data_IF_141211506539
#
_entry.id   IF_141211506539
#
_cell.length_a   1.000
_cell.length_b   1.000
_cell.length_c   1.000
_cell.angle_alpha   90.00
_cell.angle_beta   90.00
_cell.angle_gamma   90.00
#
_symmetry.space_group_name_H-M   'P 1'
#
loop_
_entity.id
_entity.type
_entity.pdbx_description
1 polymer ?
#
# COMPACT_ATOMS: atom_id res chain seq x y z
N UNK A 1 -9.45 18.53 25.35
CA UNK A 1 -10.19 18.12 23.95
C UNK A 1 -11.69 17.99 24.07
N UNK A 2 -12.68 18.78 23.73
CA UNK A 2 -14.27 18.56 23.43
C UNK A 2 -14.27 16.80 22.22
N UNK A 3 -15.02 15.70 22.50
CA UNK A 3 -15.01 14.90 22.04
C UNK A 3 -16.83 14.88 21.41
N UNK A 4 -16.94 14.36 20.52
CA UNK A 4 -18.16 14.84 20.17
C UNK A 4 -18.53 13.01 18.95
N UNK A 5 -19.62 12.79 19.56
CA UNK A 5 -19.72 11.58 18.85
C UNK A 5 -21.18 11.55 17.63
N UNK A 6 -20.85 11.01 17.19
CA UNK A 6 -21.74 10.84 15.63
C UNK A 6 -22.47 9.66 15.28
N UNK A 7 -23.53 9.91 14.97
CA UNK A 7 -24.73 8.63 14.28
C UNK A 7 -24.77 9.08 12.89
N UNK A 8 -24.21 8.35 12.47
CA UNK A 8 -24.33 8.08 10.34
C UNK A 8 -26.18 7.81 10.63
N UNK A 9 -26.60 8.66 8.98
CA UNK A 9 -28.12 8.27 9.15
C UNK A 9 -27.46 8.32 7.28
N UNK A 10 -28.81 7.50 6.93
CA UNK A 10 -29.21 7.31 5.54
C UNK A 10 -30.56 7.25 5.47
N UNK A 11 -30.84 7.83 4.37
CA UNK A 11 -32.48 8.07 3.81
C UNK A 11 -33.28 6.78 3.69
N UNK A 12 -34.24 6.85 3.07
CA UNK A 12 -35.52 5.71 2.66
C UNK A 12 -34.61 4.99 1.61
N UNK A 13 -34.03 5.46 0.40
CA UNK A 13 -33.63 4.63 -0.59
C UNK A 13 -31.84 4.10 -0.04
N UNK A 14 -31.64 4.16 1.07
CA UNK A 14 -30.25 4.28 1.63
C UNK A 14 -28.71 5.21 1.18
N UNK A 15 -29.18 6.48 0.47
CA UNK A 15 -28.55 7.15 0.32
C UNK A 15 -27.47 7.91 1.65
N UNK A 16 -26.59 8.28 1.52
CA UNK A 16 -25.99 8.54 3.66
C UNK A 16 -26.61 9.95 3.27
N UNK A 17 -26.91 10.20 4.41
CA UNK A 17 -27.25 12.10 4.65
C UNK A 17 -25.37 12.36 5.73
N UNK A 18 -25.55 13.65 6.23
CA UNK A 18 -25.20 14.01 7.17
C UNK A 18 -24.79 13.64 8.45
N UNK A 19 -23.56 13.25 8.86
CA UNK A 19 -24.13 12.67 10.39
C UNK A 19 -24.69 14.12 11.78
N UNK A 20 -25.63 12.98 12.11
CA UNK A 20 -26.25 14.23 13.69
C UNK A 20 -25.44 13.58 14.68
N UNK A 21 -26.04 14.66 15.85
CA UNK A 21 -25.68 13.92 16.81
C UNK A 21 -26.35 12.88 17.81
N UNK A 22 -25.90 12.72 18.66
CA UNK A 22 -26.94 11.62 19.51
C UNK A 22 -27.78 11.89 19.96
N UNK A 23 -28.14 13.02 20.83
CA UNK A 23 -29.40 13.31 21.09
C UNK A 23 -30.42 13.78 20.02
N UNK A 24 -30.31 13.77 18.94
CA UNK A 24 -31.05 14.03 18.00
C UNK A 24 -31.47 12.60 17.37
N UNK A 25 -30.31 11.64 17.14
CA UNK A 25 -30.53 10.51 16.33
C UNK A 25 -31.66 9.89 17.63
N UNK A 26 -31.30 10.05 18.89
CA UNK A 26 -31.98 9.45 19.69
C UNK A 26 -33.58 9.91 20.10
N UNK A 27 -33.43 11.15 19.55
CA UNK A 27 -35.08 11.80 19.25
C UNK A 27 -35.71 11.13 18.33
N UNK A 28 -35.40 10.88 16.77
CA UNK A 28 -36.14 10.13 15.82
C UNK A 28 -36.38 8.85 15.98
N UNK A 29 -35.48 8.23 16.75
CA UNK A 29 -35.42 6.40 17.05
C UNK A 29 -37.00 6.36 17.89
N UNK A 30 -37.06 7.76 19.12
CA UNK A 30 -38.26 7.64 19.69
C UNK A 30 -39.57 8.04 19.28
N UNK A 31 -39.56 8.82 18.18
CA UNK A 31 -40.75 9.46 17.92
C UNK A 31 -41.08 8.49 15.96
N UNK A 32 -40.44 7.00 16.06
CA UNK A 32 -40.33 5.93 14.76
C UNK A 32 -39.97 6.58 13.91
N UNK A 33 -39.64 7.74 13.08
CA UNK A 33 -38.86 8.53 12.47
C UNK A 33 -37.86 7.72 11.75
N UNK A 34 -37.07 6.95 12.62
CA UNK A 34 -35.94 6.29 12.45
C UNK A 34 -35.34 5.07 12.42
N UNK A 35 -35.19 4.05 12.21
CA UNK A 35 -34.31 2.50 12.53
C UNK A 35 -33.14 2.41 12.56
N UNK A 36 -32.65 1.21 13.50
CA UNK A 36 -31.54 0.89 13.60
C UNK A 36 -31.07 0.21 12.48
N UNK A 37 -30.03 0.42 11.60
CA UNK A 37 -29.68 -0.52 10.67
C UNK A 37 -28.10 -1.17 11.16
N UNK A 38 -27.27 -0.36 11.62
CA UNK A 38 -26.14 -1.12 12.07
C UNK A 38 -25.63 -0.71 13.29
N UNK A 39 -25.49 -1.28 14.18
CA UNK A 39 -24.97 -0.98 15.47
C UNK A 39 -23.72 -0.28 16.07
N UNK A 40 -22.80 -0.92 15.08
CA UNK A 40 -21.21 -0.57 15.07
C UNK A 40 -20.46 -0.62 13.80
N UNK A 41 -20.51 0.91 13.00
CA UNK A 41 -20.97 1.86 14.05
C UNK A 41 -22.33 2.20 13.96
N UNK A 42 -22.80 3.02 15.03
CA UNK A 42 -24.26 3.19 14.66
C UNK A 42 -24.65 3.92 13.60
N UNK A 43 -25.49 3.44 12.92
CA UNK A 43 -26.37 3.62 11.28
C UNK A 43 -27.61 3.83 11.60
N UNK A 44 -28.48 4.65 11.28
CA UNK A 44 -29.64 4.57 11.62
C UNK A 44 -30.41 5.10 9.85
N UNK A 45 -31.39 4.25 9.65
CA UNK A 45 -32.27 4.64 8.38
C UNK A 45 -33.37 5.47 8.94
N UNK A 46 -33.37 6.48 8.29
CA UNK A 46 -34.37 7.62 8.45
C UNK A 46 -35.97 6.67 7.76
N UNK A 47 -37.09 6.92 7.70
CA UNK A 47 -38.25 6.15 7.40
C UNK A 47 -39.10 7.58 7.40
N UNK A 48 -39.00 8.77 7.58
CA UNK A 48 -39.80 9.99 6.90
C UNK A 48 -39.43 10.65 5.47
N UNK A 49 -39.82 11.30 4.93
CA UNK A 49 -39.53 11.92 3.23
C UNK A 49 -38.58 12.60 3.24
N UNK A 50 -37.90 12.75 3.79
CA UNK A 50 -36.65 13.41 4.66
C UNK A 50 -35.03 12.61 3.06
N UNK A 51 -34.85 13.62 2.23
CA UNK A 51 -34.06 13.58 1.44
C UNK A 51 -32.32 13.82 1.45
N UNK A 52 -31.83 12.95 1.14
CA UNK A 52 -30.08 13.42 1.69
C UNK A 52 -29.86 14.37 0.06
N UNK A 53 -31.04 14.29 -0.90
CA UNK A 53 -30.56 15.44 -2.04
C UNK A 53 -30.62 16.94 -1.96
N UNK A 54 -31.90 17.31 -0.96
CA UNK A 54 -32.27 18.73 -0.11
C UNK A 54 -31.53 19.27 0.76
N UNK A 55 -30.34 18.54 1.00
CA UNK A 55 -29.86 19.07 2.79
C UNK A 55 -28.57 19.63 2.44
N UNK A 56 -28.37 20.69 2.85
CA UNK A 56 -27.01 21.62 2.93
C UNK A 56 -26.35 20.71 3.11
N UNK A 57 -25.58 19.85 2.18
CA UNK A 57 -24.45 18.87 2.82
C UNK A 57 -23.06 19.37 2.86
N UNK A 58 -23.06 19.14 4.29
CA UNK A 58 -21.36 19.31 4.75
C UNK A 58 -20.56 18.68 3.63
N UNK A 59 -19.50 19.65 2.92
CA UNK A 59 -17.95 19.12 2.79
C UNK A 59 -17.10 18.00 3.53
N UNK A 60 -17.17 16.59 3.00
CA UNK A 60 -16.38 15.54 3.47
C UNK A 60 -15.94 15.17 2.58
N UNK A 61 -14.54 15.28 3.60
CA UNK A 61 -13.23 14.60 2.58
C UNK A 61 -13.02 13.31 3.78
N UNK A 62 -12.73 12.29 2.72
CA UNK A 62 -12.57 10.73 3.34
C UNK A 62 -10.85 11.30 2.86
N UNK A 63 -9.66 10.49 4.27
CA UNK A 63 -8.26 10.90 4.07
C UNK A 63 -8.24 9.28 4.54
N UNK A 64 -6.97 8.81 3.38
CA UNK A 64 -6.46 6.91 3.48
C UNK A 64 -5.12 6.96 3.61
N UNK A 65 -4.30 6.63 5.03
CA UNK A 65 -3.23 6.49 4.88
C UNK A 65 -3.22 5.12 4.02
N UNK A 66 -2.40 4.32 3.11
CA UNK A 66 -2.63 3.46 2.70
C UNK A 66 -1.21 3.16 2.52
N UNK A 67 -1.24 1.47 3.75
CA UNK A 67 0.19 0.85 4.24
C UNK A 67 -0.04 -0.17 3.46
N UNK A 68 1.17 -1.11 3.60
CA UNK A 68 1.09 -2.17 3.18
C UNK A 68 0.59 -3.12 3.87
N UNK A 69 0.63 -3.02 4.92
CA UNK A 69 -0.10 -3.95 6.59
C UNK A 69 -1.74 -3.75 7.29
N UNK A 70 -1.29 -1.93 6.91
CA UNK A 70 -2.43 -1.57 7.47
C UNK A 70 -3.50 -0.22 6.85
N UNK A 71 -4.47 -0.19 7.10
CA UNK A 71 -5.13 0.78 6.24
C UNK A 71 -5.49 2.21 7.12
N UNK A 72 -5.06 3.39 7.48
CA UNK A 72 -5.68 4.25 8.12
C UNK A 72 -6.39 5.31 7.63
N UNK A 73 -7.95 5.41 8.39
CA UNK A 73 -8.62 6.62 7.48
C UNK A 73 -9.33 7.48 8.73
N UNK A 74 -9.55 8.26 8.12
CA UNK A 74 -9.98 9.42 8.58
C UNK A 74 -11.53 10.06 7.74
N UNK A 75 -12.74 10.24 8.13
CA UNK A 75 -13.43 11.36 7.72
C UNK A 75 -13.41 12.48 8.52
N UNK A 76 -13.91 14.00 7.48
CA UNK A 76 -13.54 15.00 8.31
C UNK A 76 -14.00 16.03 7.19
N UNK A 77 -14.87 16.63 8.09
CA UNK A 77 -15.07 18.32 7.52
C UNK A 77 -14.07 19.17 8.27
N UNK A 78 -13.86 20.95 7.87
CA UNK A 78 -13.42 21.66 8.42
C UNK A 78 -13.03 21.94 9.92
N UNK A 79 -14.31 20.89 10.40
CA UNK A 79 -14.71 21.14 12.19
C UNK A 79 -14.16 19.88 12.78
N UNK A 80 -14.90 19.24 12.14
CA UNK A 80 -14.93 17.79 12.96
C UNK A 80 -14.83 16.43 12.24
N UNK A 81 -13.78 15.74 12.92
CA UNK A 81 -14.15 14.43 12.43
C UNK A 81 -14.67 13.60 12.53
N UNK A 82 -15.69 12.86 12.09
CA UNK A 82 -17.02 12.25 11.96
C UNK A 82 -16.61 10.84 12.32
N UNK A 83 -15.39 10.49 11.83
CA UNK A 83 -15.10 8.59 11.70
C UNK A 83 -13.45 8.41 11.90
N UNK A 84 -12.53 7.60 12.69
CA UNK A 84 -11.35 7.73 12.33
C UNK A 84 -11.04 6.28 12.61
N UNK A 85 -9.92 5.31 11.98
CA UNK A 85 -9.51 4.13 12.14
C UNK A 85 -8.68 3.13 11.77
N UNK A 86 -8.51 2.16 12.00
CA UNK A 86 -7.38 1.60 11.13
C UNK A 86 -8.16 -0.04 11.05
N UNK A 87 -7.42 -0.53 9.91
CA UNK A 87 -7.80 -1.83 9.38
C UNK A 87 -6.47 -2.65 8.92
N UNK A 88 -6.05 -3.20 9.62
CA UNK A 88 -4.93 -4.35 9.91
C UNK A 88 -5.19 -5.38 8.50
N UNK A 89 -4.39 -5.26 7.86
CA UNK A 89 -4.83 -6.37 6.33
C UNK A 89 -4.09 -7.38 6.54
N UNK A 90 -4.67 -8.38 6.14
CA UNK A 90 -4.11 -9.33 6.15
C UNK A 90 -2.89 -10.26 5.61
N UNK A 91 -2.49 -10.63 6.73
CA UNK A 91 -0.69 -11.21 6.91
C UNK A 91 -0.92 -12.69 6.08
N UNK A 92 0.86 -12.88 5.82
CA UNK A 92 1.03 -14.59 5.41
C UNK A 92 0.11 -14.69 4.12
N UNK A 93 -0.22 -13.92 2.89
CA UNK A 93 -0.66 -14.42 1.84
C UNK A 93 0.11 -14.90 0.97
N UNK A 94 1.47 -14.53 0.95
CA UNK A 94 2.42 -15.20 -0.04
C UNK A 94 2.59 -16.57 0.39
N UNK A 95 3.09 -16.70 1.72
CA UNK A 95 3.13 -18.22 2.17
C UNK A 95 2.43 -19.37 2.17
N UNK A 96 1.18 -18.82 1.92
CA UNK A 96 -0.59 -18.97 1.52
C UNK A 96 -0.44 -19.66 0.30
N UNK A 97 0.09 -18.82 -0.79
CA UNK A 97 0.04 -18.69 -2.02
C UNK A 97 1.15 -20.20 -2.45
N UNK A 98 2.41 -20.17 -1.65
CA UNK A 98 2.93 -20.63 -2.10
C UNK A 98 2.98 -22.47 -1.60
N UNK A 99 2.13 -22.55 -0.26
CA UNK A 99 1.65 -23.92 0.00
C UNK A 99 0.58 -24.01 -0.98
N UNK A 100 -0.21 -23.18 -1.35
CA UNK A 100 -1.69 -23.89 -2.31
C UNK A 100 -0.93 -24.38 -3.76
N UNK A 101 0.28 -23.75 -4.13
CA UNK A 101 1.38 -24.03 -5.65
C UNK A 101 1.46 -25.19 -4.87
N UNK A 102 2.33 -25.87 -3.87
CA UNK A 102 2.31 -27.39 -3.38
C UNK A 102 1.74 -28.19 -3.68
N UNK A 103 0.84 -27.59 -3.23
CA UNK A 103 -0.84 -28.91 -3.15
C UNK A 103 -1.40 -29.02 -4.65
N UNK A 104 -0.88 -28.08 -5.51
CA UNK A 104 -1.36 -28.13 -6.79
C UNK A 104 -0.44 -28.28 -8.06
N UNK A 105 1.24 -28.98 -7.26
CA UNK A 105 2.28 -29.48 -8.21
C UNK A 105 1.85 -31.03 -7.90
N UNK A 106 1.77 -31.49 -6.32
CA UNK A 106 1.62 -32.44 -6.20
C UNK A 106 0.31 -33.11 -6.91
N UNK A 107 -0.72 -32.25 -6.33
CA UNK A 107 -2.10 -33.15 -7.54
C UNK A 107 -1.74 -33.20 -9.02
N UNK A 108 -1.27 -32.17 -9.35
CA UNK A 108 -0.57 -32.32 -11.28
C UNK A 108 0.59 -33.57 -11.23
N UNK A 109 1.09 -33.79 -10.14
CA UNK A 109 2.25 -35.12 -10.56
C UNK A 109 1.45 -36.13 -10.42
N UNK A 110 0.56 -36.66 -9.25
CA UNK A 110 -0.08 -37.69 -9.26
C UNK A 110 -1.23 -38.19 -10.49
N UNK A 111 -1.73 -36.89 -11.01
CA UNK A 111 -2.72 -37.23 -12.14
C UNK A 111 -2.03 -37.19 -13.48
N UNK A 112 -0.43 -36.83 -13.72
CA UNK A 112 0.54 -37.56 -14.45
C UNK A 112 1.27 -38.95 -14.53
N UNK A 113 1.15 -39.29 -13.55
CA UNK A 113 1.68 -40.41 -12.99
C UNK A 113 0.22 -41.74 -13.37
N UNK A 114 -0.45 -41.22 -12.76
CA UNK A 114 -1.70 -42.00 -13.39
C UNK A 114 -2.27 -41.86 -14.73
N UNK A 115 -2.13 -40.85 -15.72
CA UNK A 115 -2.15 -41.36 -16.57
C UNK A 115 -0.91 -41.66 -17.59
N UNK A 116 0.42 -41.59 -17.51
CA UNK A 116 1.41 -42.37 -17.96
C UNK A 116 1.44 -44.03 -17.81
N UNK A 117 0.45 -44.29 -16.90
CA UNK A 117 0.28 -45.78 -17.08
C UNK A 117 -1.10 -46.28 -17.83
N UNK A 118 -1.58 -45.32 -18.04
CA UNK A 118 -2.39 -45.39 -19.24
C UNK A 118 -1.74 -44.94 -20.94
N UNK A 119 -1.66 -46.02 -21.76
CA UNK A 119 -0.76 -46.09 -22.86
C UNK A 119 -1.04 -45.15 -23.99
N UNK A 120 -2.13 -44.60 -23.66
CA UNK A 120 -2.55 -43.45 -25.14
C UNK A 120 -2.76 -42.29 -24.48
N UNK A 121 -1.51 -41.83 -23.99
CA UNK A 121 -1.30 -40.38 -23.95
C UNK A 121 -0.89 -39.49 -24.97
N UNK A 122 -1.96 -39.29 -25.74
CA UNK A 122 -1.63 -38.32 -26.53
C UNK A 122 -1.48 -36.89 -26.25
N UNK A 123 -0.39 -35.71 -26.21
CA UNK A 123 -0.22 -35.09 -25.27
C UNK A 123 -1.19 -33.87 -25.27
N UNK A 124 -2.04 -33.79 -24.01
CA UNK A 124 -3.12 -32.70 -23.47
C UNK A 124 -1.90 -31.16 -23.84
N UNK A 125 -2.08 -30.41 -24.37
CA UNK A 125 -1.32 -29.50 -24.43
C UNK A 125 -1.85 -28.89 -23.20
N UNK A 126 -0.86 -28.65 -21.74
CA UNK A 126 -1.46 -27.58 -21.21
C UNK A 126 -1.89 -26.55 -21.82
N UNK A 127 -2.48 -25.98 -21.06
CA UNK A 127 -2.85 -24.85 -21.33
C UNK A 127 -1.88 -24.00 -21.07
N UNK A 128 -0.94 -23.58 -21.70
CA UNK A 128 0.59 -22.88 -21.79
C UNK A 128 -0.26 -21.51 -20.73
N UNK A 129 0.00 -21.60 -19.48
CA UNK A 129 -0.60 -20.43 -18.84
C UNK A 129 0.10 -19.23 -19.44
N UNK A 130 -0.17 -18.46 -19.86
CA UNK A 130 0.15 -17.09 -20.51
C UNK A 130 1.15 -16.52 -19.08
N UNK A 131 2.31 -16.71 -19.62
CA UNK A 131 2.84 -16.04 -18.69
C UNK A 131 2.94 -14.48 -18.22
N UNK A 132 2.46 -14.11 -17.20
CA UNK A 132 1.58 -13.17 -16.80
C UNK A 132 2.57 -11.93 -17.24
N UNK A 133 3.04 -11.22 -19.01
CA UNK A 133 2.94 -10.48 -19.74
C UNK A 133 2.34 -9.67 -20.01
N UNK A 134 1.08 -10.33 -20.06
CA UNK A 134 -0.47 -9.08 -20.52
C UNK A 134 -0.02 -7.98 -20.10
N UNK A 135 0.00 -6.84 -20.61
CA UNK A 135 -0.07 -5.32 -20.29
C UNK A 135 -1.08 -5.27 -19.02
N UNK A 136 -0.85 -4.62 -18.39
CA UNK A 136 -1.98 -4.51 -16.87
C UNK A 136 -1.83 -5.52 -16.23
N UNK A 137 -0.86 -6.83 -15.99
CA UNK A 137 -1.38 -7.87 -15.67
C UNK A 137 -0.98 -7.56 -13.78
N UNK A 138 -1.35 -7.67 -12.72
CA UNK A 138 -1.20 -7.19 -11.30
C UNK A 138 -1.31 -8.65 -10.85
N UNK A 139 -0.16 -8.45 -9.40
CA UNK A 139 -0.19 -9.63 -8.67
C UNK A 139 -1.42 -10.50 -7.71
N UNK A 140 -1.82 -11.51 -8.19
CA UNK A 140 -3.10 -11.70 -7.04
C UNK A 140 -3.00 -11.11 -5.62
N UNK A 141 -1.59 -10.74 -4.92
CA UNK A 141 -1.67 -10.21 -3.52
C UNK A 141 -1.90 -8.81 -3.62
N UNK A 142 -1.12 -8.24 -4.93
CA UNK A 142 -1.43 -6.60 -5.30
C UNK A 142 -3.08 -6.27 -5.52
N UNK A 143 -3.95 -7.03 -6.27
CA UNK A 143 -5.20 -7.18 -6.52
C UNK A 143 -6.21 -6.67 -4.58
N UNK A 144 -5.43 -8.02 -4.30
CA UNK A 144 -6.14 -8.39 -2.97
C UNK A 144 -6.22 -7.27 -2.01
N UNK A 145 -4.82 -6.43 -1.99
CA UNK A 145 -4.46 -5.19 -0.79
C UNK A 145 -5.71 -4.30 -1.86
N UNK A 146 -5.36 -3.71 -3.00
CA UNK A 146 -6.21 -3.17 -3.78
C UNK A 146 -7.43 -3.15 -3.33
N UNK A 147 -8.41 -4.37 -3.64
CA UNK A 147 -9.66 -4.42 -3.32
C UNK A 147 -9.88 -4.27 -1.80
N UNK A 148 -8.90 -4.45 -0.58
CA UNK A 148 -9.00 -4.25 0.76
C UNK A 148 -9.46 -2.86 0.38
N UNK A 149 -8.76 -2.26 -0.01
CA UNK A 149 -8.48 -0.47 0.38
C UNK A 149 -10.08 0.02 -0.16
N UNK A 150 -10.60 -0.62 -1.14
CA UNK A 150 -11.37 -0.20 -2.54
C UNK A 150 -12.76 -0.46 -1.32
N UNK A 151 -13.14 -1.12 -0.70
CA UNK A 151 -13.99 -2.15 -0.08
C UNK A 151 -14.03 -1.10 1.27
N UNK A 152 -12.80 -0.74 1.73
CA UNK A 152 -13.45 0.26 3.32
C UNK A 152 -13.71 1.57 2.86
N UNK A 153 -12.98 2.18 1.74
CA UNK A 153 -13.55 3.23 1.08
C UNK A 153 -14.78 3.46 0.82
N UNK A 154 -15.39 2.25 0.22
CA UNK A 154 -16.79 2.26 -0.28
C UNK A 154 -17.91 1.59 0.91
N UNK A 155 -17.16 1.11 2.07
CA UNK A 155 -18.28 0.93 2.98
C UNK A 155 -18.30 2.17 4.05
N UNK A 156 -17.17 3.18 4.30
CA UNK A 156 -17.54 4.14 4.79
C UNK A 156 -18.37 5.11 3.96
N UNK A 157 -18.30 5.21 2.77
CA UNK A 157 -18.96 6.36 1.69
C UNK A 157 -20.72 5.89 1.80
N UNK A 158 -20.53 4.66 1.95
CA UNK A 158 -22.18 4.19 2.13
C UNK A 158 -22.64 4.58 3.49
N UNK A 159 -22.07 5.24 4.53
CA UNK A 159 -22.58 5.64 5.65
C UNK A 159 -22.36 6.98 5.63
N UNK A 160 -21.42 7.92 5.29
CA UNK A 160 -20.90 9.32 5.20
C UNK A 160 -20.87 9.77 3.78
N UNK A 161 -21.28 10.50 3.34
CA UNK A 161 -21.87 11.22 2.23
C UNK A 161 -20.16 12.30 2.05
N UNK A 162 -19.02 11.31 1.29
CA UNK A 162 -17.97 11.72 0.98
C UNK A 162 -17.83 12.71 -0.63
N UNK A 163 -17.52 13.59 -0.66
CA UNK A 163 -16.89 14.48 -1.36
C UNK A 163 -15.80 14.40 -2.50
N UNK A 164 -14.90 14.05 -1.27
CA UNK A 164 -13.45 13.98 -2.06
C UNK A 164 -12.73 13.06 -1.10
N UNK A 165 -11.43 11.85 -2.02
CA UNK A 165 -11.14 10.88 -1.47
C UNK A 165 -9.41 11.95 -1.17
N UNK A 166 -8.86 11.50 -0.41
CA UNK A 166 -7.26 12.36 -0.26
C UNK A 166 -6.57 10.79 0.47
N UNK A 167 -6.02 10.11 -0.73
CA UNK A 167 -4.88 9.16 -0.22
C UNK A 167 -3.07 9.34 -0.39
N UNK A 168 -2.85 9.12 0.73
CA UNK A 168 -1.42 9.14 0.97
C UNK A 168 -0.47 8.55 -0.34
N UNK A 169 0.63 9.11 -0.89
CA UNK A 169 1.40 8.66 -1.66
C UNK A 169 3.17 8.77 -1.44
N UNK A 170 3.87 7.90 -1.42
CA UNK A 170 5.42 7.88 -1.15
C UNK A 170 6.19 9.35 -1.71
N UNK A 171 7.44 9.29 -1.72
CA UNK A 171 8.13 10.60 -1.96
C UNK A 171 8.96 10.26 -3.61
N UNK A 172 8.71 9.12 -3.64
CA UNK A 172 9.54 8.38 -5.25
C UNK A 172 8.14 8.38 -5.96
N UNK A 173 6.82 8.44 -5.83
CA UNK A 173 5.87 8.73 -6.84
C UNK A 173 6.09 10.00 -7.34
N UNK A 174 6.54 11.00 -6.88
CA UNK A 174 6.71 12.84 -7.42
C UNK A 174 7.42 12.36 -8.68
N UNK A 175 7.93 11.66 -9.44
CA UNK A 175 8.52 11.84 -10.99
C UNK A 175 6.83 11.44 -11.75
N UNK A 176 6.43 10.63 -11.15
CA UNK A 176 4.88 9.84 -12.03
C UNK A 176 3.86 11.27 -11.76
N UNK A 177 3.92 11.76 -10.72
CA UNK A 177 2.75 13.09 -10.30
C UNK A 177 3.12 14.00 -11.30
N UNK A 178 5.17 14.29 -11.32
CA UNK A 178 5.13 15.50 -12.12
C UNK A 178 5.43 14.95 -13.88
N UNK A 179 5.33 13.67 -14.22
CA UNK A 179 5.12 13.33 -15.62
C UNK A 179 3.41 13.60 -15.54
N UNK A 180 2.74 13.25 -15.22
CA UNK A 180 1.05 13.39 -15.49
C UNK A 180 1.01 14.99 -15.33
N UNK A 181 1.60 15.89 -14.44
CA UNK A 181 1.30 17.04 -14.42
C UNK A 181 1.81 18.05 -16.05
N UNK A 182 2.87 17.46 -16.55
CA UNK A 182 3.40 17.67 -17.74
C UNK A 182 2.45 16.92 -18.90
N UNK A 183 1.61 16.27 -18.66
CA UNK A 183 0.80 15.38 -19.66
C UNK A 183 1.63 14.17 -20.14
N UNK A 184 2.94 13.74 -19.63
CA UNK A 184 3.73 12.33 -20.28
C UNK A 184 3.22 11.21 -19.07
N UNK A 185 3.23 10.49 -20.26
CA UNK A 185 3.12 9.25 -19.47
C UNK A 185 4.72 8.34 -19.03
N UNK A 186 5.09 7.88 -17.91
CA UNK A 186 5.98 6.86 -17.46
C UNK A 186 5.14 5.88 -17.68
N UNK A 187 6.35 4.20 -18.69
CA UNK A 187 6.01 3.52 -18.72
C UNK A 187 7.04 3.11 -17.21
N UNK A 188 6.82 1.87 -17.14
CA UNK A 188 7.29 0.74 -15.79
C UNK A 188 8.67 0.75 -16.55
N UNK A 189 9.11 0.56 -17.38
CA UNK A 189 11.00 0.82 -17.65
C UNK A 189 11.24 2.33 -17.49
N UNK A 190 10.58 3.23 -17.76
CA UNK A 190 11.28 4.62 -17.09
C UNK A 190 10.91 4.80 -15.42
N UNK A 191 10.35 4.17 -15.04
CA UNK A 191 10.10 3.99 -13.52
C UNK A 191 11.53 3.77 -12.89
N UNK A 192 12.35 2.61 -13.31
CA UNK A 192 13.23 1.24 -13.32
C UNK A 192 14.62 2.70 -13.40
N UNK A 193 14.42 3.51 -14.40
CA UNK A 193 15.27 4.35 -14.76
C UNK A 193 15.66 5.61 -14.06
N UNK A 194 14.94 5.67 -13.10
CA UNK A 194 14.54 7.07 -11.92
C UNK A 194 16.02 7.54 -12.02
N UNK A 195 16.48 7.46 -10.71
CA UNK A 195 17.91 8.03 -10.44
C UNK A 195 19.12 7.48 -11.56
N UNK A 196 18.66 6.62 -12.41
CA UNK A 196 19.87 5.54 -12.99
C UNK A 196 19.36 6.34 -14.27
N UNK A 197 18.95 6.98 -14.84
CA UNK A 197 18.54 7.71 -16.09
C UNK A 197 19.78 8.06 -16.60
N UNK A 198 20.63 7.67 -18.03
CA UNK A 198 21.31 8.60 -18.65
C UNK A 198 22.83 7.31 -18.11
N UNK A 199 22.52 6.33 -17.97
CA UNK A 199 23.82 5.54 -16.89
C UNK A 199 22.92 4.31 -17.89
N UNK A 200 24.28 3.54 -18.58
CA UNK A 200 24.25 2.54 -19.10
C UNK A 200 23.58 1.18 -18.35
N UNK A 201 23.99 1.18 -17.15
CA UNK A 201 23.37 0.27 -15.84
C UNK A 201 23.48 0.54 -14.83
N UNK A 202 22.73 -0.04 -13.93
CA UNK A 202 23.06 -0.41 -12.63
C UNK A 202 24.84 -0.19 -12.01
N UNK A 203 25.77 -0.88 -12.23
CA UNK A 203 26.43 -0.68 -11.59
C UNK A 203 27.08 0.33 -12.49
N UNK A 204 27.26 1.28 -13.44
CA UNK A 204 27.76 2.57 -13.58
C UNK A 204 27.21 3.51 -13.02
N UNK A 205 26.00 3.30 -12.57
CA UNK A 205 25.27 4.69 -11.72
C UNK A 205 26.05 4.19 -10.05
N UNK A 206 26.63 3.07 -9.93
CA UNK A 206 26.53 3.03 -8.39
C UNK A 206 28.71 2.97 -8.88
N UNK A 207 28.95 3.07 -9.64
CA UNK A 207 30.45 3.73 -9.52
C UNK A 207 30.54 5.04 -9.53
N UNK A 208 29.35 5.91 -10.19
CA UNK A 208 29.20 7.28 -9.94
C UNK A 208 28.92 7.82 -8.75
N UNK A 209 27.94 6.99 -8.40
CA UNK A 209 27.38 7.63 -7.04
C UNK A 209 28.35 7.41 -5.84
N UNK A 210 29.44 6.60 -5.83
CA UNK A 210 30.16 6.14 -4.97
C UNK A 210 31.72 6.95 -5.19
N UNK A 211 31.59 7.25 -6.32
CA UNK A 211 32.61 8.68 -6.62
C UNK A 211 34.30 7.64 -7.29
N UNK A 212 33.71 7.05 -7.77
CA UNK A 212 34.67 6.08 -8.22
C UNK A 212 36.00 5.74 -7.10
N UNK A 213 35.19 5.63 -5.80
CA UNK A 213 36.21 5.26 -4.76
C UNK A 213 35.88 3.75 -4.01
N UNK A 214 36.60 2.94 -3.25
CA UNK A 214 36.33 2.00 -2.64
C UNK A 214 35.46 1.90 -1.36
N UNK A 215 33.90 1.72 -0.95
CA UNK A 215 33.59 1.83 0.07
C UNK A 215 34.27 1.43 1.32
N UNK A 216 35.31 0.63 1.29
CA UNK A 216 36.14 0.07 2.14
C UNK A 216 37.58 0.73 2.79
N UNK A 217 38.39 0.66 2.12
CA UNK A 217 39.33 1.51 1.82
C UNK A 217 39.85 2.84 1.17
N UNK A 218 38.92 3.55 0.65
CA UNK A 218 38.20 4.80 0.43
C UNK A 218 39.72 5.07 -0.58
N UNK A 219 40.29 3.70 -1.55
CA UNK A 219 41.25 3.96 -2.68
C UNK A 219 40.44 4.02 -3.37
N UNK A 220 40.69 5.94 -4.73
CA UNK A 220 40.31 6.23 -5.80
C UNK A 220 40.77 5.82 -6.93
N UNK A 221 39.60 5.75 -7.86
CA UNK A 221 40.87 6.07 -9.10
C UNK A 221 40.62 7.10 -9.72
N UNK A 222 41.63 7.42 -9.91
CA UNK A 222 42.32 8.28 -10.63
C UNK A 222 43.26 7.85 -11.51
N UNK A 223 43.64 9.26 -12.50
CA UNK A 223 44.59 9.38 -14.10
C UNK A 223 45.91 8.54 -13.48
N UNK A 224 46.64 8.68 -12.54
CA UNK A 224 47.75 8.22 -12.04
C UNK A 224 47.60 7.03 -11.26
N UNK A 225 46.60 6.52 -10.65
CA UNK A 225 46.40 4.96 -10.32
C UNK A 225 45.32 4.32 -10.85
N UNK A 226 45.67 3.22 -11.72
CA UNK A 226 44.46 2.33 -12.35
C UNK A 226 43.95 1.49 -10.62
N UNK A 227 43.09 1.80 -9.99
CA UNK A 227 42.52 0.95 -9.75
C UNK A 227 41.34 0.63 -9.97
N UNK A 228 41.22 -1.21 -10.31
CA UNK A 228 39.67 -1.45 -10.64
C UNK A 228 38.91 -1.79 -9.40
N UNK A 229 37.74 -0.71 -10.04
CA UNK A 229 36.53 -0.70 -9.09
C UNK A 229 35.46 -1.92 -9.88
N UNK A 230 35.28 -2.61 -8.74
CA UNK A 230 34.13 -3.58 -9.20
C UNK A 230 32.83 -3.14 -8.33
N UNK A 231 31.80 -3.63 -9.05
CA UNK A 231 30.36 -3.18 -7.98
C UNK A 231 29.72 -5.15 -7.15
N UNK A 232 29.92 -5.00 -6.18
CA UNK A 232 29.32 -5.68 -5.15
C UNK A 232 27.74 -5.93 -4.63
N UNK A 233 27.15 -7.22 -4.64
CA UNK A 233 26.07 -6.90 -4.17
C UNK A 233 26.06 -7.11 -2.63
N UNK A 234 25.70 -5.81 -1.76
CA UNK A 234 25.70 -5.97 -0.43
C UNK A 234 25.04 -7.77 0.21
N UNK A 235 23.82 -8.49 -0.17
CA UNK A 235 22.88 -9.22 -0.62
C UNK A 235 23.44 -10.36 -1.50
N UNK A 236 24.16 -10.67 -1.35
CA UNK A 236 23.93 -12.01 -3.01
C UNK A 236 22.92 -12.51 -3.35
N UNK A 237 22.92 -12.71 -4.92
CA UNK A 237 21.46 -13.06 -5.57
C UNK A 237 21.23 -14.65 -5.08
N UNK A 238 22.34 -15.18 -4.49
CA UNK A 238 22.22 -16.74 -4.26
C UNK A 238 21.11 -16.58 -2.97
N UNK A 239 20.69 -15.85 -2.08
CA UNK A 239 20.35 -15.00 -1.11
C UNK A 239 19.18 -14.24 -0.59
N UNK A 240 18.76 -14.13 -2.39
CA UNK A 240 17.66 -12.88 -2.68
C UNK A 240 17.89 -11.52 -2.87
N UNK A 241 19.11 -11.12 -2.86
CA UNK A 241 19.48 -9.89 -3.18
C UNK A 241 18.92 -9.10 -4.60
N UNK A 242 18.64 -8.05 -4.35
CA UNK A 242 18.12 -7.84 -5.44
C UNK A 242 19.73 -6.84 -6.52
N UNK A 243 19.20 -6.57 -7.64
CA UNK A 243 20.37 -5.78 -8.56
C UNK A 243 19.95 -4.42 -8.58
N UNK A 244 19.11 -3.62 -7.52
CA UNK A 244 19.07 -2.19 -7.28
C UNK A 244 20.25 -1.67 -6.70
N UNK A 245 20.62 -0.09 -7.12
CA UNK A 245 21.64 0.50 -6.38
C UNK A 245 21.76 0.33 -5.35
N UNK A 246 20.96 0.33 -4.18
CA UNK A 246 20.90 -0.05 -2.82
C UNK A 246 21.56 -1.09 -2.27
N UNK A 247 21.00 -2.00 -3.39
CA UNK A 247 21.97 -3.70 -2.78
C UNK A 247 23.60 -3.34 -3.35
N UNK A 248 23.78 -2.82 -3.70
CA UNK A 248 25.34 -2.69 -4.79
C UNK A 248 26.08 -1.75 -3.96
N UNK A 249 27.78 -1.97 -4.25
CA UNK A 249 28.47 -0.73 -3.30
C UNK A 249 30.20 -1.27 -4.03
N UNK A 250 30.31 -0.02 -4.24
CA UNK A 250 32.03 -0.28 -5.20
C UNK A 250 33.07 -0.77 -4.33
N UNK A 251 33.36 -1.29 -4.85
CA UNK A 251 34.60 -1.96 -3.90
C UNK A 251 35.66 -1.99 -5.05
N UNK A 252 37.41 -1.42 -4.86
CA UNK A 252 38.78 -2.49 -5.33
C UNK A 252 38.76 -3.39 -5.01
N UNK A 253 39.17 -4.35 -6.53
CA UNK A 253 39.65 -5.36 -6.47
C UNK A 253 40.24 -6.23 -5.26
N UNK A 254 41.12 -5.60 -4.35
CA UNK A 254 41.34 -6.19 -3.50
C UNK A 254 40.45 -6.51 -2.65
N UNK A 255 39.93 -5.43 -1.98
CA UNK A 255 38.92 -4.93 -1.09
C UNK A 255 37.56 -6.41 -1.56
N UNK A 256 37.24 -6.29 -3.12
CA UNK A 256 36.54 -7.23 -3.43
C UNK A 256 36.42 -9.00 -3.33
N UNK A 257 37.96 -9.14 -3.59
CA UNK A 257 38.62 -10.60 -3.22
C UNK A 257 38.84 -11.28 -1.85
N UNK A 258 38.94 -9.70 -0.69
CA UNK A 258 38.75 -9.84 0.57
C UNK A 258 37.65 -10.97 0.86
N UNK A 259 36.35 -9.90 0.60
CA UNK A 259 34.58 -10.40 0.41
C UNK A 259 34.50 -11.23 0.69
N UNK A 260 35.12 -11.81 -0.44
CA UNK A 260 34.62 -13.07 -1.22
C UNK A 260 35.44 -14.20 -0.21
N UNK A 261 36.53 -14.49 0.02
CA UNK A 261 37.44 -15.10 1.03
C UNK A 261 36.55 -15.70 2.40
N UNK A 262 36.71 -17.04 2.41
CA UNK A 262 36.39 -18.11 3.28
C UNK A 262 34.77 -18.09 2.92
N UNK A 263 34.29 -18.48 1.81
CA UNK A 263 33.03 -18.44 1.01
C UNK A 263 31.70 -17.62 1.96
N UNK A 264 32.37 -16.38 1.90
CA UNK A 264 31.75 -15.10 2.46
C UNK A 264 31.20 -15.04 4.03
N UNK A 265 32.18 -15.46 4.89
CA UNK A 265 32.22 -15.85 6.36
C UNK A 265 32.95 -14.94 7.48
N UNK A 266 33.32 -14.31 5.99
CA UNK A 266 34.28 -13.02 6.97
C UNK A 266 33.93 -12.17 7.64
N UNK A 267 34.29 -11.45 8.54
CA UNK A 267 34.06 -10.17 9.53
C UNK A 267 33.72 -8.97 8.16
N UNK A 268 34.62 -9.05 7.49
CA UNK A 268 34.38 -7.81 6.25
C UNK A 268 32.90 -7.72 5.59
N UNK A 269 32.74 -9.21 5.46
CA UNK A 269 30.99 -9.39 4.56
C UNK A 269 29.92 -9.09 5.29
N UNK A 270 29.96 -9.61 6.73
CA UNK A 270 29.28 -9.48 7.92
C UNK A 270 29.06 -8.01 8.31
N UNK A 271 29.98 -7.00 8.18
CA UNK A 271 30.23 -5.62 8.29
C UNK A 271 29.24 -5.11 7.38
N UNK A 272 29.28 -5.51 6.16
CA UNK A 272 29.33 -4.89 4.54
C UNK A 272 27.34 -4.96 4.79
N UNK A 273 27.09 -6.40 5.30
CA UNK A 273 25.55 -7.06 5.67
C UNK A 273 24.96 -5.73 6.25
N UNK A 274 25.43 -5.47 7.67
CA UNK A 274 25.16 -4.79 8.82
C UNK A 274 24.64 -3.24 8.17
N UNK A 275 26.16 -2.91 7.34
CA UNK A 275 25.43 -1.40 6.61
C UNK A 275 24.30 -1.49 6.14
N UNK A 276 23.46 -2.28 5.62
CA UNK A 276 22.31 -2.10 5.03
C UNK A 276 21.34 -2.25 5.61
N UNK A 277 20.67 -0.74 5.78
CA UNK A 277 19.38 -0.99 6.62
C UNK A 277 18.38 -1.33 5.25
N UNK A 278 18.48 -3.07 5.15
CA UNK A 278 17.68 -3.33 4.38
C UNK A 278 16.11 -3.53 4.45
N UNK A 279 15.72 -2.04 4.01
CA UNK A 279 14.01 -2.20 3.45
C UNK A 279 14.23 -2.72 2.55
N UNK A 280 13.97 -4.00 2.22
CA UNK A 280 13.27 -4.81 0.94
C UNK A 280 12.35 -3.60 0.60
N UNK A 281 13.25 -3.34 -0.85
CA UNK A 281 12.17 -2.73 -2.10
C UNK A 281 11.57 -3.41 -1.95
N UNK A 282 10.75 -4.44 -2.07
CA UNK A 282 9.87 -5.42 -3.01
C UNK A 282 8.92 -4.93 -1.81
N UNK A 283 8.30 -4.05 -0.92
CA UNK A 283 7.65 -3.65 -0.36
C UNK A 283 6.95 -2.19 -0.81
N UNK A 284 7.90 -1.10 -1.17
CA UNK A 284 7.93 0.24 -1.90
C UNK A 284 7.60 -0.23 -3.45
N UNK A 285 8.23 -0.82 -4.18
CA UNK A 285 7.54 -1.32 -5.06
C UNK A 285 6.23 -2.15 -5.68
N UNK A 286 6.22 -2.76 -4.43
CA UNK A 286 4.72 -3.26 -4.59
C UNK A 286 3.86 -2.27 -3.69
N UNK A 287 4.12 -0.72 -3.33
CA UNK A 287 2.92 -0.42 -2.62
C UNK A 287 3.27 1.08 -3.45
N UNK A 288 3.86 1.34 -4.79
CA UNK A 288 3.62 2.44 -5.97
C UNK A 288 2.74 1.81 -6.90
N UNK A 289 2.78 0.39 -7.22
CA UNK A 289 2.10 0.11 -8.31
C UNK A 289 0.62 -0.27 -7.47
N UNK A 290 0.37 -0.71 -6.22
CA UNK A 290 -0.68 -0.50 -5.53
C UNK A 290 -1.78 0.64 -5.42
N UNK A 291 -0.92 2.24 -5.28
CA UNK A 291 -1.82 3.29 -5.26
C UNK A 291 -1.90 3.97 -6.22
N UNK A 292 -0.87 3.26 -7.37
CA UNK A 292 -1.27 4.04 -8.61
C UNK A 292 -2.60 3.15 -8.88
N UNK A 293 -3.07 2.34 -9.36
CA UNK A 293 -3.86 1.73 -9.27
C UNK A 293 -4.92 1.33 -8.56
N UNK A 294 -5.02 1.89 -7.04
CA UNK A 294 -6.25 2.35 -6.33
C UNK A 294 -6.62 3.54 -6.92
N UNK A 295 -5.55 4.70 -7.27
CA UNK A 295 -6.43 5.86 -7.61
C UNK A 295 -6.72 5.49 -8.51
N UNK A 296 -6.51 5.24 -9.44
CA UNK A 296 -7.11 5.24 -11.32
C UNK A 296 -8.56 4.41 -11.01
N UNK A 297 -8.94 2.98 -9.95
CA UNK A 297 -9.78 2.65 -9.77
C UNK A 297 -11.20 3.51 -9.06
N UNK A 298 -10.13 4.69 -7.53
CA UNK A 298 -11.21 5.17 -7.26
C UNK A 298 -11.49 6.51 -8.02
N UNK A 299 -10.98 6.82 -9.26
CA UNK A 299 -11.05 8.16 -9.96
C UNK A 299 -12.18 7.74 -10.41
N UNK A 300 -12.66 6.44 -10.85
CA UNK A 300 -13.78 6.26 -11.82
C UNK A 300 -15.49 6.69 -11.12
N UNK A 301 -15.36 6.46 -9.91
CA UNK A 301 -16.25 7.00 -8.67
C UNK A 301 -16.33 7.81 -7.55
N UNK A 302 -15.08 8.62 -7.54
CA UNK A 302 -14.75 9.74 -6.28
C UNK A 302 -14.12 10.26 -7.17
N UNK A 303 -14.12 11.84 -6.42
CA UNK A 303 -13.32 13.17 -6.50
C UNK A 303 -11.71 12.75 -5.61
N UNK A 304 -10.91 12.38 -6.31
CA UNK A 304 -9.57 11.48 -5.30
C UNK A 304 -8.23 12.45 -5.82
N UNK A 305 -7.67 12.88 -4.45
CA UNK A 305 -6.40 13.49 -4.74
C UNK A 305 -5.67 12.74 -4.08
N UNK A 306 -3.84 13.03 -4.50
CA UNK A 306 -3.14 12.77 -3.38
C UNK A 306 -2.24 13.58 -2.64
N UNK A 307 -2.15 13.40 -1.83
CA UNK A 307 -1.05 13.85 -0.40
C UNK A 307 0.50 12.66 -0.63
N UNK A 308 1.35 13.64 0.08
CA UNK A 308 2.71 13.15 0.48
C UNK A 308 3.00 13.01 2.04
N UNK A 309 3.75 11.99 2.11
CA UNK A 309 3.59 11.43 3.25
C UNK A 309 4.60 12.11 4.65
N UNK A 310 5.36 13.39 3.62
CA UNK A 310 6.60 14.45 4.74
C UNK A 310 5.23 15.27 5.09
N UNK A 311 4.16 15.58 4.29
CA UNK A 311 3.03 16.53 4.93
C UNK A 311 2.45 15.99 5.75
N UNK A 312 2.29 14.79 5.93
CA UNK A 312 1.17 14.04 6.94
C UNK A 312 2.31 14.05 8.54
N UNK A 313 3.38 14.10 7.76
CA UNK A 313 4.45 13.66 9.37
C UNK A 313 4.69 15.43 9.75
N UNK A 314 4.68 16.33 8.72
CA UNK A 314 5.21 17.46 9.47
C UNK A 314 3.50 17.92 10.03
N UNK A 315 2.61 17.56 9.79
CA UNK A 315 1.31 18.28 10.09
C UNK A 315 1.23 17.22 11.46
N UNK A 316 0.76 16.05 11.71
CA UNK A 316 0.81 15.43 12.80
C UNK A 316 2.20 15.70 13.98
N UNK A 317 3.67 16.28 13.68
CA UNK A 317 4.12 17.00 14.54
C UNK A 317 3.73 18.07 15.13
N UNK A 318 3.34 18.67 14.07
CA UNK A 318 3.12 20.30 14.72
C UNK A 318 1.52 20.52 15.01
N UNK A 319 0.70 19.29 15.25
CA UNK A 319 -0.65 19.01 15.97
C UNK A 319 -0.46 18.24 17.19
N UNK A 320 0.83 17.89 17.76
CA UNK A 320 1.18 17.00 18.94
C UNK A 320 0.43 15.53 18.87
N UNK A 321 0.18 14.56 18.34
CA UNK A 321 -0.31 13.82 17.84
C UNK A 321 0.78 12.38 17.55
N UNK A 322 0.43 11.68 18.67
CA UNK A 322 1.20 10.13 18.45
C UNK A 322 1.16 9.62 16.58
N UNK A 323 2.06 8.91 17.04
CA UNK A 323 2.24 7.99 15.76
C UNK A 323 1.11 7.22 15.51
N UNK A 324 -0.17 6.87 15.01
CA UNK A 324 -0.92 5.73 14.64
C UNK A 324 -1.42 6.03 13.11
N UNK A 325 -1.75 4.77 12.11
CA UNK A 325 -2.19 5.18 10.77
C UNK A 325 -3.71 6.17 10.88
N UNK A 326 -4.33 6.06 12.00
CA UNK A 326 -5.57 6.55 11.96
C UNK A 326 -5.13 8.29 12.33
N UNK A 327 -4.39 8.58 12.97
CA UNK A 327 -3.76 9.69 13.57
C UNK A 327 -3.00 10.22 12.15
N UNK A 328 -1.97 9.37 11.02
CA UNK A 328 -1.62 10.16 10.11
C UNK A 328 -2.51 10.55 9.02
N UNK A 329 -3.54 9.21 9.23
CA UNK A 329 -4.53 9.81 8.01
C UNK A 329 -5.32 11.00 8.80
N UNK A 330 -5.78 11.81 9.42
CA UNK A 330 -6.54 12.76 9.79
C UNK A 330 -5.41 14.23 9.52
N UNK A 331 -4.17 13.62 9.49
CA UNK A 331 -3.45 14.48 9.10
C UNK A 331 -2.76 14.72 7.89
N UNK A 332 -3.14 14.11 7.01
CA UNK A 332 -3.00 14.34 5.48
C UNK A 332 -3.07 15.11 4.46
N UNK A 333 -2.69 15.98 3.38
CA UNK A 333 -3.19 17.01 3.41
C UNK A 333 -3.44 18.61 4.46
N UNK A 334 -4.08 19.23 4.43
CA UNK A 334 -4.03 20.50 5.16
C UNK A 334 -5.01 19.89 6.48
N UNK A 335 -4.38 20.12 7.34
CA UNK A 335 -4.26 20.30 8.83
C UNK A 335 -5.07 21.19 9.85
N UNK A 336 -6.00 21.21 9.52
CA UNK A 336 -7.00 22.43 10.24
C UNK A 336 -7.09 21.84 11.47
N UNK A 337 -7.58 23.35 12.80
CA UNK A 337 -7.02 22.12 14.20
C UNK A 337 -8.78 21.90 14.17
N UNK A 338 -9.17 20.54 14.31
CA UNK A 338 -10.82 19.80 14.19
C UNK A 338 -10.82 19.14 15.27
N UNK A 339 -11.84 19.12 15.69
CA UNK A 339 -12.39 18.37 16.58
C UNK A 339 -12.37 16.88 16.64
N UNK A 340 -11.31 15.65 16.94
CA UNK A 340 -10.93 14.55 16.81
C UNK A 340 -12.43 13.53 17.34
N UNK A 341 -12.48 12.61 16.42
CA UNK A 341 -13.89 11.72 17.26
C UNK A 341 -13.31 11.16 18.18
N UNK A 342 -13.96 10.50 19.63
CA UNK A 342 -13.57 9.72 20.67
C UNK A 342 -13.44 8.05 19.77
N UNK A 343 -14.30 8.02 18.72
CA UNK A 343 -14.59 6.42 18.45
C UNK A 343 -13.34 5.94 17.25
N UNK A 344 -12.92 5.63 17.65
CA UNK A 344 -11.97 5.15 16.80
C UNK A 344 -11.49 3.69 16.60
N UNK A 345 -11.97 3.02 15.33
CA UNK A 345 -12.24 1.71 14.85
C UNK A 345 -10.81 1.24 14.10
N UNK A 346 -10.79 -0.22 14.92
CA UNK A 346 -9.99 -0.77 14.93
C UNK A 346 -9.67 -2.39 14.03
N UNK A 347 -9.79 -2.54 12.96
CA UNK A 347 -10.51 -3.29 12.28
C UNK A 347 -9.87 -4.32 11.61
N UNK A 348 -9.36 -5.48 12.43
CA UNK A 348 -8.50 -6.88 11.78
C UNK A 348 -9.42 -7.43 10.41
N UNK A 349 -8.52 -7.54 9.45
CA UNK A 349 -9.15 -8.48 8.39
C UNK A 349 -9.00 -10.01 8.52
N UNK A 350 -9.78 -10.84 8.55
CA UNK A 350 -9.77 -12.11 9.09
C UNK A 350 -9.95 -12.84 7.79
N UNK A 351 -9.30 -14.42 7.52
CA UNK A 351 -9.82 -14.99 6.45
C UNK A 351 -11.06 -15.70 6.69
N UNK A 352 -11.88 -15.10 5.76
CA UNK A 352 -13.46 -16.25 5.82
C UNK A 352 -12.41 -17.71 5.35
N UNK A 353 -13.41 -18.46 5.94
CA UNK A 353 -13.37 -20.35 5.41
C UNK A 353 -14.32 -19.89 4.59
N UNK A 354 -14.21 -20.98 3.46
CA UNK A 354 -15.07 -21.08 2.59
C UNK A 354 -16.76 -21.92 3.20
N UNK A 355 -16.53 -22.51 3.83
CA UNK A 355 -17.82 -23.00 4.68
C UNK A 355 -18.37 -22.16 5.90
N UNK A 356 -18.30 -21.38 5.97
CA UNK A 356 -19.13 -20.29 6.92
C UNK A 356 -19.33 -18.96 6.28
N UNK A 357 -20.81 -19.29 5.63
CA UNK A 357 -21.00 -17.96 4.50
C UNK A 357 -21.81 -16.71 5.44
N UNK A 358 -20.83 -16.48 6.83
CA UNK A 358 -21.67 -15.12 7.17
C UNK A 358 -20.33 -14.15 7.14
N UNK A 359 -20.61 -13.24 6.27
CA UNK A 359 -20.07 -12.04 6.65
C UNK A 359 -20.37 -11.28 7.78
N UNK A 360 -19.31 -11.42 8.27
CA UNK A 360 -19.27 -10.71 10.03
C UNK A 360 -18.61 -9.39 9.46
N UNK A 361 -19.30 -8.59 9.21
CA UNK A 361 -19.38 -6.81 9.07
C UNK A 361 -20.56 -6.34 9.79
#
# INVERSE_FOLDING_TARGET
>A
MNYIDFVFVTDKDNLPCNPINEGYAGKLLRIGKAKIINHDPLVIKRLDDYSSKNENRHTITLKVDTGFGNIGFSASDNKHEYIAGQVELLSGISDRLVTRKGYRTQRRSRLRYRRNKNIDYKTVNNPTYKNGNEDGWLAPTVIHKIESHVRVIDKIASWIPIDKVIIETANFDIQQIKAMSNGTIINGIDYQNGEMYGFENAKQYVRERDNYTCQICNEKLTDKKHVIIEVHHIIPRSKGGSNQPDNMISLCHCCHKKVHENNNDNKLFKELQQRKVINTYKDATFMNTMRWELYNRLKENYDVSMSFGYITRMNRKNAGLKKYHYTDAVCISEYHKITLTKNVYLVEQKRCNDRCMESFF
#
